data_IF_109032202939
#
_entry.id   IF_109032202939
#
_cell.length_a   1.000
_cell.length_b   1.000
_cell.length_c   1.000
_cell.angle_alpha   90.00
_cell.angle_beta   90.00
_cell.angle_gamma   90.00
#
_symmetry.space_group_name_H-M   'P 1'
#
loop_
_entity.id
_entity.type
_entity.pdbx_description
1 polymer ?
#
# COMPACT_ATOMS: atom_id res chain seq x y z
N UNK A 1 18.39 -6.95 3.02
CA UNK A 1 18.61 -8.81 2.74
C UNK A 1 19.07 -8.96 1.49
N UNK A 2 20.16 -9.96 0.73
CA UNK A 2 20.38 -10.11 -0.49
C UNK A 2 19.22 -11.06 -0.68
N UNK A 3 19.39 -11.21 -2.77
CA UNK A 3 18.05 -11.79 -2.83
C UNK A 3 18.53 -13.58 -2.90
N UNK A 4 19.68 -14.33 -2.92
CA UNK A 4 20.24 -15.12 -2.83
C UNK A 4 19.41 -15.96 -1.31
N UNK A 5 19.60 -15.06 -0.15
CA UNK A 5 18.28 -15.54 0.93
C UNK A 5 17.40 -15.55 0.31
N UNK A 6 16.33 -14.95 -0.31
CA UNK A 6 15.35 -14.60 -0.21
C UNK A 6 14.76 -15.60 -1.25
N UNK A 7 15.70 -16.24 -1.80
CA UNK A 7 14.87 -17.60 -2.90
C UNK A 7 15.59 -19.03 -1.89
N UNK A 8 16.10 -19.00 -0.63
CA UNK A 8 16.50 -20.10 0.06
C UNK A 8 15.64 -20.12 1.29
N UNK A 9 14.56 -19.09 1.26
CA UNK A 9 13.30 -19.33 2.18
C UNK A 9 12.35 -20.70 2.24
N UNK A 10 12.11 -21.23 2.92
CA UNK A 10 10.95 -21.98 3.10
C UNK A 10 9.46 -20.45 3.01
N UNK A 11 8.30 -21.50 2.94
CA UNK A 11 7.11 -20.96 2.17
C UNK A 11 6.76 -20.20 3.70
N UNK A 12 7.20 -20.86 5.09
CA UNK A 12 6.78 -19.71 6.50
C UNK A 12 7.56 -18.63 6.55
N UNK A 13 8.83 -19.10 6.27
CA UNK A 13 9.66 -17.69 6.22
C UNK A 13 9.63 -16.71 5.42
N UNK A 14 8.95 -17.17 4.20
CA UNK A 14 8.89 -15.93 3.17
C UNK A 14 7.87 -15.43 3.37
N UNK A 15 6.82 -16.01 3.84
CA UNK A 15 5.44 -15.31 4.19
C UNK A 15 5.42 -14.20 5.44
N UNK A 16 6.37 -14.81 6.21
CA UNK A 16 6.65 -14.06 7.50
C UNK A 16 7.22 -12.74 6.85
N UNK A 17 7.98 -12.71 6.59
CA UNK A 17 9.01 -11.41 5.75
C UNK A 17 8.04 -10.42 5.10
N UNK A 18 7.47 -11.16 3.84
CA UNK A 18 7.32 -10.29 3.07
C UNK A 18 5.29 -10.34 2.65
N UNK A 19 4.42 -11.06 3.77
CA UNK A 19 3.08 -11.05 3.98
C UNK A 19 2.53 -9.78 4.00
N UNK A 20 3.24 -8.66 5.07
CA UNK A 20 2.52 -7.21 4.41
C UNK A 20 2.95 -6.34 3.47
N UNK A 21 4.12 -7.07 2.92
CA UNK A 21 4.15 -5.88 1.56
C UNK A 21 2.97 -5.61 0.87
N UNK A 22 1.96 -6.12 0.56
CA UNK A 22 1.23 -5.42 0.61
C UNK A 22 -0.21 -5.53 1.85
N UNK A 23 -0.75 -4.49 2.28
CA UNK A 23 -1.63 -3.97 3.59
C UNK A 23 -2.30 -5.01 3.81
N UNK A 24 -2.07 -5.97 4.92
CA UNK A 24 -2.98 -6.89 5.29
C UNK A 24 -3.36 -8.32 4.23
N UNK A 25 -2.48 -8.59 3.10
CA UNK A 25 -2.47 -9.39 2.01
C UNK A 25 -1.54 -10.74 1.63
N UNK A 26 -1.48 -11.06 3.06
CA UNK A 26 -0.49 -11.91 3.33
C UNK A 26 -0.24 -13.68 2.13
N UNK A 27 -1.85 -13.63 1.53
CA UNK A 27 -1.79 -14.34 0.36
C UNK A 27 -1.17 -14.04 -0.77
N UNK A 28 -0.83 -12.98 -1.34
CA UNK A 28 -0.24 -12.17 -2.01
C UNK A 28 1.15 -13.09 -1.97
N UNK A 29 1.66 -12.45 -1.09
CA UNK A 29 3.36 -12.99 -0.52
C UNK A 29 2.89 -14.68 -0.94
N UNK A 30 2.12 -15.72 -0.86
CA UNK A 30 1.79 -16.92 -0.43
C UNK A 30 1.95 -17.13 -1.78
N UNK A 31 1.90 -16.78 -2.73
CA UNK A 31 1.30 -16.89 -3.88
C UNK A 31 2.69 -16.99 -4.65
N UNK A 32 3.07 -15.49 -4.67
CA UNK A 32 4.85 -15.38 -5.13
C UNK A 32 6.07 -16.10 -5.00
N UNK A 33 5.57 -16.79 -3.49
CA UNK A 33 6.97 -18.04 -3.24
C UNK A 33 7.07 -18.91 -4.41
N UNK A 34 5.69 -19.44 -4.70
CA UNK A 34 5.91 -20.49 -5.71
C UNK A 34 6.61 -20.38 -7.09
N UNK A 35 6.58 -18.81 -7.54
CA UNK A 35 7.50 -18.43 -8.88
C UNK A 35 8.88 -18.59 -8.32
N UNK A 36 9.21 -18.49 -7.28
CA UNK A 36 11.02 -18.56 -6.86
C UNK A 36 11.80 -19.71 -8.12
N UNK A 37 12.88 -19.43 -8.56
CA UNK A 37 13.81 -18.31 -7.67
C UNK A 37 13.83 -16.63 -8.62
N UNK A 38 13.74 -15.73 -8.09
CA UNK A 38 13.84 -14.48 -8.68
C UNK A 38 15.68 -14.52 -9.13
N UNK A 39 15.05 -13.44 -9.68
CA UNK A 39 16.11 -12.77 -10.28
C UNK A 39 17.19 -11.29 -9.14
N UNK A 40 16.25 -10.36 -9.24
CA UNK A 40 16.37 -9.25 -8.59
C UNK A 40 15.06 -8.21 -8.17
N UNK A 41 14.97 -7.69 -7.25
CA UNK A 41 14.16 -6.52 -6.41
C UNK A 41 12.98 -6.71 -7.90
N UNK A 42 13.38 -6.08 -9.07
CA UNK A 42 12.32 -5.95 -10.05
C UNK A 42 11.89 -7.42 -10.72
N UNK A 43 12.17 -8.55 -10.69
CA UNK A 43 11.52 -9.52 -11.03
C UNK A 43 10.53 -9.78 -9.66
N UNK A 44 10.99 -9.67 -8.52
CA UNK A 44 10.21 -9.70 -7.41
C UNK A 44 8.50 -9.21 -6.84
N UNK A 45 8.78 -7.91 -7.60
CA UNK A 45 7.85 -7.16 -8.14
C UNK A 45 7.11 -7.14 -9.26
N UNK A 46 7.48 -7.63 -10.03
CA UNK A 46 6.90 -8.34 -11.13
C UNK A 46 5.82 -9.56 -10.85
N UNK A 47 6.10 -10.11 -10.34
CA UNK A 47 5.60 -11.17 -9.93
C UNK A 47 4.16 -10.71 -8.74
N UNK A 48 4.50 -9.98 -7.76
CA UNK A 48 3.48 -9.04 -6.54
C UNK A 48 2.65 -8.53 -7.96
N UNK A 49 3.03 -7.25 -9.00
CA UNK A 49 2.30 -6.66 -9.77
C UNK A 49 1.14 -7.58 -10.60
N UNK A 50 1.90 -8.41 -10.97
CA UNK A 50 1.15 -9.27 -12.11
C UNK A 50 -0.24 -10.05 -11.51
N UNK A 51 0.24 -10.62 -10.44
CA UNK A 51 -0.69 -11.21 -9.21
C UNK A 51 -2.41 -10.11 -9.40
N UNK A 52 -1.62 -8.94 -8.77
CA UNK A 52 -2.84 -8.01 -8.50
C UNK A 52 -3.37 -7.41 -10.08
N UNK A 53 -2.73 -7.52 -10.79
CA UNK A 53 -3.27 -7.12 -12.48
C UNK A 53 -4.19 -8.36 -12.74
N UNK A 54 -3.67 -9.56 -12.57
CA UNK A 54 -4.38 -10.96 -12.72
C UNK A 54 -6.08 -11.44 -12.18
N UNK A 55 -6.15 -10.51 -10.84
CA UNK A 55 -7.37 -10.26 -9.94
C UNK A 55 -8.73 -10.09 -10.53
N UNK A 56 -10.12 -10.38 -10.79
CA UNK A 56 -11.04 -9.39 -11.16
C UNK A 56 -11.25 -8.54 -10.32
N UNK A 57 -11.96 -7.53 -10.40
CA UNK A 57 -12.10 -6.57 -10.10
C UNK A 57 -12.44 -6.67 -8.51
N UNK A 58 -13.10 -7.62 -8.31
CA UNK A 58 -13.63 -7.54 -6.67
C UNK A 58 -12.44 -7.62 -5.90
N UNK A 59 -11.70 -8.72 -6.13
CA UNK A 59 -10.12 -8.82 -5.84
C UNK A 59 -9.33 -7.43 -5.43
N UNK A 60 -8.85 -6.87 -6.95
CA UNK A 60 -8.42 -5.92 -6.90
C UNK A 60 -9.35 -4.39 -5.90
N UNK A 61 -10.26 -4.47 -6.00
CA UNK A 61 -11.02 -3.62 -5.15
C UNK A 61 -11.12 -3.91 -2.93
N UNK A 62 -10.70 -5.57 -3.25
CA UNK A 62 -10.44 -6.01 -1.77
C UNK A 62 -9.23 -6.13 -1.05
N UNK A 63 -7.97 -5.31 -2.24
CA UNK A 63 -6.96 -5.28 -1.35
C UNK A 63 -7.28 -3.76 -1.41
N UNK A 64 -7.66 -2.95 -2.04
CA UNK A 64 -7.73 -1.65 -1.21
C UNK A 64 -8.23 -1.60 -0.29
N UNK A 65 -9.65 -2.54 -0.01
CA UNK A 65 -10.22 -2.52 1.45
C UNK A 65 -9.40 -2.80 2.13
N UNK A 66 -8.32 -3.79 1.95
CA UNK A 66 -7.59 -4.10 3.11
C UNK A 66 -6.99 -3.02 3.64
N UNK A 67 -6.66 -1.46 2.95
CA UNK A 67 -5.83 -0.71 3.44
C UNK A 67 -6.14 -0.02 4.61
N UNK A 68 -5.85 0.77 6.06
CA UNK A 68 -6.36 1.81 6.15
C UNK A 68 -6.23 2.67 5.92
N UNK A 69 -7.47 3.56 6.56
CA UNK A 69 -7.89 5.29 6.40
C UNK A 69 -6.10 5.88 6.74
N UNK A 70 -5.68 7.03 5.81
CA UNK A 70 -5.07 8.19 5.72
C UNK A 70 -5.75 8.58 7.23
N UNK A 71 -4.76 9.14 8.60
CA UNK A 71 -4.94 9.91 9.65
C UNK A 71 -6.46 8.67 10.04
N UNK A 72 -7.02 8.27 9.98
CA UNK A 72 -8.42 7.53 10.40
C UNK A 72 -8.90 7.07 11.77
N UNK A 73 -8.86 6.38 12.20
CA UNK A 73 -9.56 6.07 13.40
C UNK A 73 -8.83 4.80 13.76
N UNK A 74 -8.16 4.07 12.90
CA UNK A 74 -7.38 2.82 13.37
C UNK A 74 -6.13 3.62 13.90
N UNK A 75 -5.41 4.67 12.80
CA UNK A 75 -4.27 5.35 13.53
C UNK A 75 -3.77 5.83 14.81
N UNK A 76 -5.60 6.68 15.27
CA UNK A 76 -5.58 7.20 16.34
C UNK A 76 -5.57 5.98 17.06
N UNK A 77 -6.43 4.75 17.18
CA UNK A 77 -6.46 3.79 18.19
C UNK A 77 -4.94 2.92 18.39
N UNK A 78 -4.23 2.98 17.46
CA UNK A 78 -2.88 2.64 17.42
C UNK A 78 -3.20 0.57 16.46
N UNK A 79 -4.02 0.83 16.28
CA UNK A 79 -4.32 -0.73 15.16
C UNK A 79 -3.55 -0.58 13.82
N UNK A 80 -2.65 0.44 13.57
CA UNK A 80 -1.99 0.20 12.05
C UNK A 80 -1.30 -0.68 12.11
N UNK A 81 -0.86 -1.34 11.12
CA UNK A 81 0.25 -2.32 10.95
C UNK A 81 2.03 -1.31 11.42
N UNK A 82 3.05 -2.30 11.30
CA UNK A 82 3.84 -1.43 11.57
C UNK A 82 4.40 -0.84 10.37
N UNK A 83 4.33 -1.07 9.24
CA UNK A 83 4.24 -0.57 7.85
C UNK A 83 3.10 0.39 7.93
N UNK A 84 1.90 0.31 7.70
CA UNK A 84 1.63 1.69 7.55
C UNK A 84 1.76 2.88 8.74
N UNK A 85 1.50 2.53 10.38
CA UNK A 85 2.55 3.34 10.86
C UNK A 85 3.74 3.92 10.59
N UNK A 86 4.63 3.46 10.29
CA UNK A 86 5.99 3.98 9.74
C UNK A 86 5.86 4.98 8.30
N UNK A 87 4.51 4.69 7.63
CA UNK A 87 4.34 5.37 6.64
C UNK A 87 3.62 6.49 7.04
N UNK A 88 2.41 6.46 7.93
CA UNK A 88 1.50 7.58 8.02
C UNK A 88 2.49 8.78 8.56
N UNK A 89 3.17 8.17 9.82
CA UNK A 89 4.21 9.22 10.22
C UNK A 89 5.34 9.61 9.85
N UNK A 90 5.80 9.03 8.95
CA UNK A 90 6.38 9.74 8.24
C UNK A 90 6.40 11.01 7.19
N UNK A 91 5.17 10.80 7.09
CA UNK A 91 4.89 11.69 6.06
C UNK A 91 3.61 12.99 7.21
N UNK A 92 3.97 12.63 8.33
CA UNK A 92 3.09 13.99 9.43
C UNK A 92 1.66 13.81 9.69
N UNK A 93 0.67 12.51 9.14
CA UNK A 93 -0.02 12.39 9.52
C UNK A 93 -1.24 12.26 10.75
N UNK A 94 0.13 11.47 11.29
CA UNK A 94 -0.11 11.01 12.93
C UNK A 94 -0.08 12.69 13.40
N UNK A 95 0.53 13.61 13.27
CA UNK A 95 0.08 15.09 13.89
C UNK A 95 -0.32 15.87 13.56
N UNK A 96 -1.34 15.56 12.22
CA UNK A 96 -2.73 16.69 12.29
C UNK A 96 -2.64 17.26 13.31
N UNK A 97 -3.59 18.66 13.14
CA UNK A 97 -4.49 19.43 14.08
C UNK A 97 -5.71 18.76 13.99
N UNK A 98 -6.70 18.92 15.07
CA UNK A 98 -8.54 18.97 15.00
C UNK A 98 -8.96 18.91 13.78
N UNK A 99 -8.39 20.34 13.39
CA UNK A 99 -9.39 20.82 12.19
C UNK A 99 -9.09 19.95 10.27
N UNK A 100 -7.41 19.78 10.57
CA UNK A 100 -6.94 19.32 9.57
C UNK A 100 -7.79 17.43 9.73
N UNK A 101 -7.66 16.50 10.67
CA UNK A 101 -8.28 15.32 10.62
C UNK A 101 -9.41 15.82 10.30
N UNK A 102 -10.45 16.52 11.27
CA UNK A 102 -11.70 16.79 11.17
C UNK A 102 -12.33 16.54 9.01
N UNK A 103 -11.73 17.35 8.54
CA UNK A 103 -11.35 17.45 7.11
C UNK A 103 -10.86 16.14 6.07
N UNK A 104 -9.78 16.19 6.62
CA UNK A 104 -9.75 14.62 5.88
C UNK A 104 -10.66 13.68 6.30
N UNK A 105 -11.12 13.26 8.04
CA UNK A 105 -12.14 12.32 7.69
C UNK A 105 -13.31 12.52 6.90
N UNK A 106 -13.83 13.50 6.62
CA UNK A 106 -15.29 13.96 5.66
C UNK A 106 -14.91 13.67 4.14
N UNK A 107 -13.55 14.02 3.81
CA UNK A 107 -13.10 13.64 2.68
C UNK A 107 -12.58 11.83 2.29
N UNK A 108 -12.15 11.08 3.55
CA UNK A 108 -12.14 10.08 3.36
C UNK A 108 -13.79 8.93 3.52
N UNK A 109 -14.55 10.31 4.13
CA UNK A 109 -15.97 9.39 4.25
C UNK A 109 -16.64 9.64 2.43
N UNK A 110 -16.67 11.03 2.21
CA UNK A 110 -17.14 11.17 0.78
C UNK A 110 -16.54 10.20 -0.32
N UNK A 111 -15.07 9.80 -0.59
CA UNK A 111 -14.25 9.23 -0.96
C UNK A 111 -14.79 7.92 -0.30
N UNK A 112 -14.77 7.10 0.08
CA UNK A 112 -15.91 6.04 0.56
C UNK A 112 -17.26 5.59 -0.11
N UNK A 113 -17.90 6.84 0.26
CA UNK A 113 -19.31 6.79 -0.34
C UNK A 113 -19.65 6.66 -1.88
N UNK A 114 -18.57 7.51 -2.46
CA UNK A 114 -18.64 7.14 -4.06
C UNK A 114 -18.04 5.73 -4.51
N UNK A 115 -17.06 5.38 -3.97
CA UNK A 115 -16.22 4.00 -5.34
C UNK A 115 -15.81 2.86 -4.31
N UNK A 116 -16.14 2.59 -3.05
CA UNK A 116 -16.54 2.17 -1.96
C UNK A 116 -15.66 1.18 -1.68
N UNK A 117 -13.90 1.68 -1.47
CA UNK A 117 -12.67 1.14 -0.93
C UNK A 117 -12.21 3.06 -0.66
N UNK A 118 -10.82 2.60 0.53
CA UNK A 118 -10.06 3.61 1.18
C UNK A 118 -9.54 4.27 0.30
N UNK A 119 -9.13 5.78 0.66
CA UNK A 119 -8.62 6.32 -0.37
C UNK A 119 -7.04 5.92 -0.22
N UNK A 120 -6.50 5.61 -1.38
CA UNK A 120 -4.72 4.77 -1.38
C UNK A 120 -3.78 6.10 -1.47
N UNK A 121 -3.04 6.55 -0.61
CA UNK A 121 -2.15 7.39 -1.78
C UNK A 121 -0.22 6.20 -1.26
N UNK A 122 0.48 6.71 -1.87
CA UNK A 122 1.95 6.58 -1.35
C UNK A 122 2.29 7.48 -0.51
N UNK A 123 1.96 7.47 0.67
CA UNK A 123 2.47 9.03 1.36
C UNK A 123 4.22 9.46 1.64
N UNK A 124 5.10 8.14 1.96
CA UNK A 124 6.34 8.57 1.79
C UNK A 124 7.03 9.60 0.10
N UNK A 125 6.13 9.32 -0.48
CA UNK A 125 6.65 9.94 -2.11
C UNK A 125 5.79 11.19 -2.17
N UNK A 126 4.96 11.70 -1.31
CA UNK A 126 3.84 12.70 -1.20
C UNK A 126 4.72 13.95 -0.03
N UNK A 127 4.21 15.34 -0.25
CA UNK A 127 3.93 15.90 0.21
C UNK A 127 2.38 15.82 1.39
N UNK A 128 2.76 16.09 2.66
CA UNK A 128 1.56 15.58 3.74
C UNK A 128 0.43 17.15 3.17
N UNK A 129 0.83 17.79 2.50
CA UNK A 129 -0.06 18.61 2.36
C UNK A 129 -0.89 18.58 1.31
N UNK A 130 -0.06 17.38 0.20
CA UNK A 130 -1.11 16.60 -1.09
C UNK A 130 -1.70 16.22 -0.94
N UNK A 131 -1.77 15.04 0.32
CA UNK A 131 -2.93 14.85 0.87
C UNK A 131 -4.45 14.37 0.55
N UNK A 132 -5.04 16.64 1.11
CA UNK A 132 -6.48 16.47 0.93
C UNK A 132 -6.17 17.10 -0.45
N UNK A 133 -4.88 17.46 -1.06
CA UNK A 133 -5.10 17.86 -2.43
C UNK A 133 -5.96 16.59 -3.39
N UNK A 134 -5.41 15.30 -3.56
CA UNK A 134 -5.14 14.67 -4.20
C UNK A 134 -6.33 13.64 -3.99
N UNK A 135 -6.99 13.81 -2.93
CA UNK A 135 -8.19 13.40 -2.52
C UNK A 135 -9.55 14.30 -3.39
N UNK A 136 -9.04 15.03 -2.87
CA UNK A 136 -10.47 15.91 -3.59
C UNK A 136 -10.20 16.01 -5.34
N UNK A 137 -9.22 16.18 -6.03
CA UNK A 137 -9.02 15.63 -7.26
C UNK A 137 -9.44 14.32 -7.70
N UNK A 138 -9.03 12.92 -6.86
CA UNK A 138 -9.19 11.62 -7.14
C UNK A 138 -11.28 11.65 -7.08
N UNK A 139 -11.68 12.30 -6.41
CA UNK A 139 -13.08 12.25 -5.89
C UNK A 139 -14.01 12.98 -7.36
N UNK A 140 -12.95 13.32 -8.23
CA UNK A 140 -13.69 13.92 -9.41
C UNK A 140 -13.50 12.80 -10.45
N UNK A 141 -12.81 11.79 -10.34
CA UNK A 141 -12.44 10.82 -11.51
C UNK A 141 -13.39 9.95 -11.53
N UNK A 142 -13.92 8.93 -12.78
CA UNK A 142 -14.53 8.10 -12.79
C UNK A 142 -14.42 6.33 -11.92
N UNK A 143 -15.41 5.88 -11.19
CA UNK A 143 -14.76 4.49 -10.81
C UNK A 143 -13.41 3.70 -11.10
N UNK A 144 -13.59 3.61 -12.61
CA UNK A 144 -12.76 3.08 -13.29
C UNK A 144 -11.40 3.47 -13.23
N UNK A 145 -11.53 4.99 -13.29
CA UNK A 145 -10.17 5.63 -13.86
C UNK A 145 -9.50 5.48 -12.16
N UNK A 146 -10.21 5.52 -11.05
CA UNK A 146 -10.15 5.62 -10.06
C UNK A 146 -9.61 4.31 -9.16
N UNK A 147 -10.10 3.31 -10.02
CA UNK A 147 -9.46 1.69 -9.41
C UNK A 147 -8.05 1.80 -9.60
N UNK A 148 -7.94 2.27 -10.83
CA UNK A 148 -6.48 1.87 -11.73
C UNK A 148 -5.61 3.03 -10.99
N UNK A 149 -5.80 4.48 -10.79
CA UNK A 149 -5.15 5.44 -9.55
C UNK A 149 -4.92 4.72 -8.51
N UNK A 150 -5.67 3.90 -7.74
CA UNK A 150 -5.65 3.38 -6.54
C UNK A 150 -4.45 2.34 -6.06
N UNK A 151 -4.85 1.31 -7.33
CA UNK A 151 -4.23 0.43 -7.50
C UNK A 151 -2.57 0.73 -7.84
N UNK A 152 -2.04 1.63 -8.71
CA UNK A 152 -1.33 2.27 -8.85
C UNK A 152 -0.26 2.81 -7.74
N UNK A 153 -1.09 3.29 -7.03
CA UNK A 153 -0.52 3.56 -5.37
C UNK A 153 -0.09 2.63 -4.43
N UNK A 154 -1.20 1.43 -4.79
CA UNK A 154 -0.76 0.21 -4.06
C UNK A 154 1.01 -0.66 -4.14
N UNK A 155 1.14 -0.35 -5.55
CA UNK A 155 1.81 -0.97 -6.32
C UNK A 155 3.70 -0.07 -5.84
N UNK A 156 2.94 1.33 -5.54
CA UNK A 156 4.33 2.01 -5.08
C UNK A 156 4.78 1.76 -3.61
N UNK A 157 3.51 1.65 -3.22
CA UNK A 157 3.31 0.91 -1.61
C UNK A 157 4.41 -0.22 -1.50
N UNK A 158 3.95 -1.16 -2.48
CA UNK A 158 4.81 -2.53 -2.45
C UNK A 158 6.34 -1.97 -2.72
N UNK A 159 6.50 -1.09 -3.73
CA UNK A 159 7.97 -1.01 -4.23
C UNK A 159 8.83 -0.52 -3.12
N UNK A 160 8.31 -0.15 -2.01
CA UNK A 160 8.87 0.88 -0.58
C UNK A 160 9.22 -0.24 -0.16
N UNK A 161 8.28 -0.99 0.46
CA UNK A 161 8.37 -1.86 1.25
C UNK A 161 9.30 -2.94 1.13
N UNK A 162 8.96 -3.45 -0.12
CA UNK A 162 10.41 -4.46 -0.62
C UNK A 162 11.79 -3.59 -0.94
N UNK A 163 11.93 -2.55 -1.05
CA UNK A 163 13.20 -1.91 -1.07
C UNK A 163 13.56 -1.71 -0.04
N UNK A 164 12.76 -1.85 1.37
CA UNK A 164 13.28 -1.46 2.80
C UNK A 164 13.36 -3.16 3.20
N UNK A 165 12.85 -4.15 3.11
CA UNK A 165 13.41 -5.42 3.35
C UNK A 165 14.31 -5.63 2.71
N UNK A 166 14.79 -5.18 1.68
CA UNK A 166 16.14 -5.67 0.69
C UNK A 166 17.01 -4.90 1.22
N UNK A 167 17.34 -3.68 1.73
CA UNK A 167 18.11 -2.82 2.22
C UNK A 167 18.09 -2.03 0.37
N UNK A 168 17.28 -1.78 -0.15
CA UNK A 168 17.56 -1.36 -1.63
C UNK A 168 17.38 0.74 -1.31
N UNK A 169 18.03 1.36 -2.18
CA UNK A 169 17.84 2.46 -2.15
C UNK A 169 16.75 3.25 -3.26
N UNK A 170 15.61 2.99 -2.84
CA UNK A 170 14.56 3.31 -3.61
C UNK A 170 14.74 4.63 -4.57
N UNK A 171 15.30 5.10 -4.47
CA UNK A 171 15.79 6.07 -5.64
C UNK A 171 16.46 5.42 -6.85
N UNK A 172 17.30 4.85 -6.58
CA UNK A 172 18.08 4.21 -7.36
C UNK A 172 17.87 3.26 -8.41
N UNK A 173 16.07 2.99 -8.49
CA UNK A 173 15.61 1.87 -9.32
C UNK A 173 14.26 2.46 -9.89
#
# INVERSE_FOLDING_TARGET
MDMEKVNCMDFDEFVGVFGNVIERCPLIAAAVWSQRPFLDLEDLEKHYFAFIDALPQSGQEGILRCHPDLAGREGQQGGLTSESQREQSGAGLTSLGAEERHKLAELNAEYRARFGFPFVLAVRLSDPAAVPRELARRLRCTPAQELRTALGEVKKICHLRLADLLNADPARL
#
